data_IF_008287434199
#
_entry.id   IF_008287434199
#
_cell.length_a   1.000
_cell.length_b   1.000
_cell.length_c   1.000
_cell.angle_alpha   90.00
_cell.angle_beta   90.00
_cell.angle_gamma   90.00
#
_symmetry.space_group_name_H-M   'P 1'
#
loop_
_entity.id
_entity.type
_entity.pdbx_description
1 polymer ?
#
# COMPACT_ATOMS: atom_id res chain seq x y z
N UNK A 1 -13.12 -32.14 43.57
CA UNK A 1 -13.93 -32.25 42.23
C UNK A 1 -14.69 -31.61 41.86
N UNK A 2 -14.19 -30.07 40.94
CA UNK A 2 -15.37 -29.49 40.56
C UNK A 2 -14.75 -29.16 39.69
N UNK A 3 -15.26 -29.17 37.85
CA UNK A 3 -15.26 -29.80 36.76
C UNK A 3 -14.46 -28.31 36.00
N UNK A 4 -13.70 -27.29 35.42
CA UNK A 4 -13.96 -26.40 34.35
C UNK A 4 -14.49 -27.04 33.48
N UNK A 5 -15.55 -26.45 33.39
CA UNK A 5 -16.59 -26.26 31.93
C UNK A 5 -15.82 -25.45 31.02
N UNK A 6 -14.59 -25.34 30.14
CA UNK A 6 -14.19 -24.48 29.29
C UNK A 6 -15.52 -24.31 28.10
N UNK A 7 -16.30 -23.13 28.67
CA UNK A 7 -16.69 -22.34 27.75
C UNK A 7 -15.88 -21.79 26.61
N UNK A 8 -16.08 -23.17 25.53
CA UNK A 8 -15.81 -22.62 24.16
C UNK A 8 -16.69 -21.66 23.45
N UNK A 9 -16.91 -20.82 23.84
CA UNK A 9 -18.29 -19.27 22.91
C UNK A 9 -17.69 -19.86 21.36
N UNK A 10 -18.23 -20.65 20.88
CA UNK A 10 -18.41 -20.82 19.40
C UNK A 10 -19.39 -19.69 18.63
N UNK A 11 -18.15 -19.05 18.08
CA UNK A 11 -19.45 -17.88 17.31
C UNK A 11 -20.17 -18.42 16.27
N UNK A 12 -21.49 -17.83 15.90
CA UNK A 12 -22.23 -18.39 14.81
C UNK A 12 -22.16 -18.79 13.26
N UNK A 13 -20.78 -18.43 13.02
CA UNK A 13 -20.43 -18.52 11.71
C UNK A 13 -20.22 -20.37 11.61
N UNK A 14 -21.35 -21.04 11.35
CA UNK A 14 -21.38 -22.87 11.75
C UNK A 14 -21.11 -23.15 10.27
N UNK A 15 -20.80 -22.20 9.26
CA UNK A 15 -20.63 -22.91 7.49
C UNK A 15 -18.98 -22.38 7.27
N UNK A 16 -18.79 -23.04 6.89
CA UNK A 16 -17.66 -23.25 6.17
C UNK A 16 -17.63 -22.01 4.83
N UNK A 17 -18.73 -22.40 4.29
CA UNK A 17 -19.01 -21.20 3.20
C UNK A 17 -19.29 -19.87 3.29
N UNK A 18 -19.42 -19.64 4.90
CA UNK A 18 -19.92 -18.02 5.46
C UNK A 18 -18.23 -17.36 5.07
N UNK A 19 -17.40 -18.38 6.18
CA UNK A 19 -15.90 -17.76 6.49
C UNK A 19 -15.33 -17.59 5.24
N UNK A 20 -15.28 -18.62 4.17
CA UNK A 20 -15.07 -18.37 2.76
C UNK A 20 -15.54 -17.40 2.31
N UNK A 21 -16.68 -16.84 2.58
CA UNK A 21 -17.71 -15.45 1.76
C UNK A 21 -16.73 -14.48 2.18
N UNK A 22 -16.35 -14.39 3.72
CA UNK A 22 -15.96 -13.00 4.52
C UNK A 22 -14.24 -12.56 4.24
N UNK A 23 -13.70 -14.22 3.73
CA UNK A 23 -12.46 -13.80 3.56
C UNK A 23 -11.90 -13.43 2.03
N UNK A 24 -12.96 -13.42 1.11
CA UNK A 24 -13.15 -13.28 -0.44
C UNK A 24 -13.56 -11.57 -0.47
N UNK A 25 -14.70 -11.62 0.64
CA UNK A 25 -15.28 -9.99 0.65
C UNK A 25 -14.09 -8.61 1.55
N UNK A 26 -13.75 -9.12 2.38
CA UNK A 26 -12.48 -8.45 2.51
C UNK A 26 -11.66 -8.67 1.96
N UNK A 27 -10.77 -9.42 1.23
CA UNK A 27 -9.76 -9.65 -0.07
C UNK A 27 -10.42 -8.41 -1.00
N UNK A 28 -11.35 -8.83 -1.78
CA UNK A 28 -12.51 -7.85 -2.27
C UNK A 28 -11.71 -6.49 -2.17
N UNK A 29 -12.09 -5.87 -0.61
CA UNK A 29 -12.60 -4.89 0.49
C UNK A 29 -11.07 -4.28 0.29
N UNK A 30 -9.78 -4.83 0.02
CA UNK A 30 -8.39 -4.60 0.29
C UNK A 30 -8.26 -4.45 -0.97
N UNK A 31 -8.18 -5.28 -2.23
CA UNK A 31 -8.44 -4.97 -3.13
C UNK A 31 -8.77 -3.87 -4.22
N UNK A 32 -9.98 -3.46 -4.01
CA UNK A 32 -10.71 -2.49 -4.54
C UNK A 32 -9.78 -1.01 -4.11
N UNK A 33 -9.40 -0.70 -2.62
CA UNK A 33 -9.15 0.44 -2.16
C UNK A 33 -7.71 0.31 -2.60
N UNK A 34 -6.70 -0.95 -3.06
CA UNK A 34 -5.67 -0.23 -3.52
C UNK A 34 -5.55 -0.66 -5.42
N UNK A 35 -6.71 -0.73 -5.60
CA UNK A 35 -6.98 -0.44 -7.05
C UNK A 35 -7.38 1.37 -7.39
N UNK A 36 -8.38 1.72 -6.65
CA UNK A 36 -8.46 3.16 -6.37
C UNK A 36 -7.24 3.82 -6.11
N UNK A 37 -6.32 3.51 -5.50
CA UNK A 37 -5.26 4.21 -5.11
C UNK A 37 -4.61 4.20 -6.20
N UNK A 38 -4.34 3.21 -7.39
CA UNK A 38 -3.55 2.39 -8.13
C UNK A 38 -3.75 3.45 -9.76
N UNK A 39 -5.36 3.76 -9.77
CA UNK A 39 -5.98 4.44 -10.82
C UNK A 39 -5.42 5.43 -11.05
N UNK A 40 -5.36 6.47 -9.61
CA UNK A 40 -4.72 7.61 -9.33
C UNK A 40 -3.27 7.62 -9.60
N UNK A 41 -2.14 7.39 -9.63
CA UNK A 41 -0.85 6.92 -9.86
C UNK A 41 -0.83 7.66 -10.95
N UNK A 42 -0.99 7.28 -12.28
CA UNK A 42 -0.91 8.00 -13.94
C UNK A 42 -2.03 9.09 -14.34
N UNK A 43 -2.56 9.31 -13.65
CA UNK A 43 -3.57 10.66 -13.78
C UNK A 43 -3.39 11.73 -12.76
N UNK A 44 -3.44 11.38 -11.64
CA UNK A 44 -3.85 12.62 -10.73
C UNK A 44 -2.55 13.69 -10.55
N UNK A 45 -1.59 13.88 -10.94
CA UNK A 45 -0.73 14.60 -11.07
C UNK A 45 -1.07 15.46 -12.69
N UNK A 46 -1.05 14.70 -13.65
CA UNK A 46 -1.07 15.93 -14.84
C UNK A 46 -3.18 16.17 -14.88
N UNK A 47 -3.74 15.52 -14.26
CA UNK A 47 -5.19 16.30 -13.85
C UNK A 47 -5.03 17.23 -13.29
N UNK A 48 -4.25 17.14 -11.71
CA UNK A 48 -3.93 18.34 -11.28
C UNK A 48 -3.60 19.75 -11.83
N UNK A 49 -2.65 19.63 -12.60
CA UNK A 49 -2.07 20.36 -13.66
C UNK A 49 -2.54 21.30 -14.29
N UNK A 50 -3.95 20.55 -14.79
CA UNK A 50 -5.10 21.46 -15.51
C UNK A 50 -5.45 22.74 -15.00
N UNK A 51 -5.48 22.37 -13.72
CA UNK A 51 -6.15 23.46 -12.81
C UNK A 51 -4.93 24.28 -11.95
N UNK A 52 -3.62 24.61 -12.76
CA UNK A 52 -2.47 25.24 -12.09
C UNK A 52 -1.67 24.57 -11.28
N UNK A 53 -1.96 23.25 -10.52
CA UNK A 53 -1.19 22.83 -9.91
C UNK A 53 0.66 23.17 -10.35
N UNK A 54 0.77 23.36 -9.64
CA UNK A 54 2.66 22.79 -9.39
C UNK A 54 3.39 21.57 -9.61
N UNK A 55 4.34 20.95 -9.79
CA UNK A 55 4.79 19.65 -9.79
C UNK A 55 4.85 19.42 -8.44
N UNK A 56 5.22 20.52 -7.50
CA UNK A 56 5.25 20.08 -5.79
C UNK A 56 4.11 19.56 -5.54
N UNK A 57 2.81 21.08 -5.50
CA UNK A 57 1.31 20.32 -5.32
C UNK A 57 0.91 19.49 -5.74
N UNK A 58 0.97 18.76 -6.83
CA UNK A 58 0.97 17.39 -7.51
C UNK A 58 1.14 16.87 -6.45
N UNK A 59 2.31 16.42 -5.89
CA UNK A 59 3.25 15.37 -5.16
C UNK A 59 2.57 15.55 -4.43
N UNK A 60 2.58 16.61 -3.25
CA UNK A 60 1.13 16.87 -2.60
C UNK A 60 0.26 15.77 -2.20
N UNK A 61 -0.55 16.04 -3.43
CA UNK A 61 -1.43 15.41 -3.53
C UNK A 61 -1.58 13.56 -3.29
N UNK A 62 -0.58 13.46 -3.93
CA UNK A 62 -0.13 11.93 -3.94
C UNK A 62 0.11 11.69 -2.21
N UNK A 63 0.90 12.55 -1.70
CA UNK A 63 1.57 12.30 -0.50
C UNK A 63 0.86 12.07 0.63
N UNK A 64 -0.21 13.28 0.41
CA UNK A 64 -1.59 13.61 1.51
C UNK A 64 -2.28 12.25 2.02
N UNK A 65 -2.65 11.72 1.19
CA UNK A 65 -3.24 10.10 1.21
C UNK A 65 -2.71 9.32 2.03
N UNK A 66 -1.63 9.05 2.08
CA UNK A 66 -0.68 8.12 2.98
C UNK A 66 -0.18 9.06 4.41
N UNK A 67 -0.51 10.34 4.26
CA UNK A 67 -0.21 11.20 5.59
C UNK A 67 -1.76 10.65 6.21
N UNK A 68 -2.77 10.81 5.43
CA UNK A 68 -4.06 10.53 6.42
C UNK A 68 -4.30 9.23 6.40
N UNK A 69 -3.23 8.31 5.84
CA UNK A 69 -3.77 6.64 6.51
C UNK A 69 -2.98 6.69 7.89
N UNK A 70 -1.93 7.03 7.48
CA UNK A 70 -1.03 6.97 8.66
C UNK A 70 -1.51 7.47 9.84
N UNK A 71 -1.94 8.74 10.51
CA UNK A 71 -2.72 9.22 11.31
C UNK A 71 -4.15 8.36 12.16
N UNK A 72 -4.66 7.93 11.27
CA UNK A 72 -6.54 7.48 10.81
C UNK A 72 -6.47 6.00 11.17
N UNK A 73 -5.22 5.37 10.62
CA UNK A 73 -5.35 3.80 11.00
C UNK A 73 -5.41 3.60 12.36
N UNK A 74 -4.93 3.93 13.47
CA UNK A 74 -5.12 3.74 14.33
C UNK A 74 -6.21 4.02 15.34
N UNK A 75 -6.78 5.48 14.70
CA UNK A 75 -8.39 6.02 14.75
C UNK A 75 -9.10 4.99 14.57
N UNK A 76 -9.09 5.17 13.25
CA UNK A 76 -10.22 3.55 12.55
C UNK A 76 -9.86 2.17 13.20
N UNK A 77 -9.23 1.70 13.84
CA UNK A 77 -8.47 0.26 14.29
C UNK A 77 -9.60 0.37 15.55
N UNK A 78 -9.22 1.52 16.72
CA UNK A 78 -9.79 1.59 17.82
C UNK A 78 -11.67 2.34 17.86
N UNK A 79 -11.86 2.20 16.46
CA UNK A 79 -13.25 2.73 16.16
C UNK A 79 -13.71 1.56 16.15
N UNK A 80 -13.17 0.86 14.96
CA UNK A 80 -13.63 -0.52 15.49
C UNK A 80 -13.65 -1.93 16.36
N UNK A 81 -12.73 -1.61 17.03
CA UNK A 81 -12.77 -2.40 18.25
C UNK A 81 -14.03 -1.90 18.82
N UNK A 82 -14.45 -0.97 18.98
CA UNK A 82 -15.52 -0.32 19.53
C UNK A 82 -17.35 -0.59 19.26
N UNK A 83 -17.18 0.25 17.39
CA UNK A 83 -18.53 -0.03 17.30
C UNK A 83 -18.95 -1.30 16.24
N UNK A 84 -17.25 -2.05 16.21
CA UNK A 84 -17.57 -3.35 15.16
C UNK A 84 -16.68 -3.13 14.31
N UNK A 85 -16.09 -4.40 13.55
CA UNK A 85 -15.46 -4.35 11.79
C UNK A 85 -16.07 -3.86 11.37
N UNK A 86 -17.24 -4.21 11.16
CA UNK A 86 -18.43 -4.24 9.66
C UNK A 86 -18.80 -2.91 9.41
N UNK A 87 -19.42 -2.02 10.43
CA UNK A 87 -19.67 -0.86 10.34
C UNK A 87 -18.69 -0.12 9.56
N UNK A 88 -17.57 0.31 10.39
CA UNK A 88 -16.10 0.93 10.03
C UNK A 88 -15.98 0.86 8.39
N UNK A 89 -15.46 -0.54 8.59
CA UNK A 89 -15.08 -0.83 6.78
C UNK A 89 -16.28 -0.58 5.51
N UNK A 90 -17.78 -0.49 6.02
CA UNK A 90 -18.35 -0.03 5.36
C UNK A 90 -18.66 1.47 5.18
N UNK A 91 -18.48 2.24 6.51
CA UNK A 91 -18.13 3.61 6.41
C UNK A 91 -17.08 4.24 5.74
N UNK A 92 -15.80 3.29 5.30
CA UNK A 92 -14.97 3.91 5.13
C UNK A 92 -15.46 3.30 3.39
N UNK A 93 -15.60 2.41 2.81
CA UNK A 93 -15.56 2.02 1.45
C UNK A 93 -16.94 3.34 1.02
N UNK A 94 -17.93 4.23 1.70
CA UNK A 94 -18.72 4.67 1.12
C UNK A 94 -18.22 6.71 0.98
N UNK A 95 -17.16 6.81 2.13
CA UNK A 95 -16.34 7.89 2.35
C UNK A 95 -15.16 7.63 1.25
N UNK A 96 -14.82 6.19 0.70
CA UNK A 96 -13.66 6.00 -0.43
C UNK A 96 -15.00 7.06 -1.59
N UNK A 97 -15.80 6.48 -2.29
CA UNK A 97 -16.51 6.43 -2.79
C UNK A 97 -16.80 7.90 -3.24
N UNK A 98 -17.46 8.48 -2.08
CA UNK A 98 -17.75 10.14 -2.18
C UNK A 98 -16.73 10.67 -2.46
N UNK A 99 -15.55 10.23 -1.62
CA UNK A 99 -14.00 11.43 -2.46
C UNK A 99 -13.63 10.66 -3.74
N UNK A 100 -13.99 9.59 -4.29
CA UNK A 100 -13.51 9.61 -5.18
C UNK A 100 -14.67 10.52 -6.49
N UNK A 101 -16.12 10.70 -6.03
CA UNK A 101 -17.02 11.59 -6.77
C UNK A 101 -16.78 13.22 -6.55
N UNK A 102 -16.09 13.35 -5.94
CA UNK A 102 -14.95 14.77 -5.21
C UNK A 102 -14.38 14.95 -6.41
N UNK A 103 -13.39 13.87 -6.85
CA UNK A 103 -12.13 14.22 -7.58
C UNK A 103 -12.79 14.63 -8.83
N UNK A 104 -13.69 13.46 -9.21
CA UNK A 104 -14.77 13.54 -10.43
C UNK A 104 -15.18 14.90 -11.01
N UNK A 105 -15.70 15.63 -9.90
CA UNK A 105 -16.46 16.88 -10.06
C UNK A 105 -15.95 18.19 -10.28
N UNK A 106 -14.08 18.34 -10.33
CA UNK A 106 -13.03 18.84 -10.47
C UNK A 106 -13.26 19.28 -11.44
N UNK A 107 -13.84 18.80 -12.84
CA UNK A 107 -13.87 19.20 -14.15
C UNK A 107 -15.08 19.78 -14.20
N UNK A 108 -16.42 19.80 -13.60
CA UNK A 108 -17.25 20.27 -13.58
C UNK A 108 -17.10 21.34 -14.20
N UNK A 109 -17.68 22.33 -15.03
CA UNK A 109 -17.72 23.68 -16.10
C UNK A 109 -17.67 24.39 -14.82
N UNK A 110 -18.32 24.35 -14.03
CA UNK A 110 -18.90 25.53 -12.78
C UNK A 110 -17.62 25.47 -12.18
N UNK A 111 -17.25 24.92 -11.77
CA UNK A 111 -16.17 24.65 -11.10
C UNK A 111 -14.79 24.83 -11.22
N UNK A 112 -14.48 24.43 -12.62
CA UNK A 112 -13.13 24.31 -12.65
C UNK A 112 -13.07 26.27 -13.27
N UNK A 113 -13.90 26.54 -13.84
CA UNK A 113 -13.97 28.56 -13.72
C UNK A 113 -12.85 28.76 -13.06
N UNK A 114 -13.01 28.35 -11.79
CA UNK A 114 -12.08 28.96 -10.50
C UNK A 114 -10.83 27.17 -9.99
N UNK A 115 -9.64 27.51 -11.04
CA UNK A 115 -8.93 26.24 -10.78
C UNK A 115 -8.51 26.42 -9.26
N UNK A 116 -8.50 27.44 -8.48
CA UNK A 116 -7.40 27.36 -6.99
C UNK A 116 -9.47 26.22 -6.28
N UNK A 117 -10.62 26.83 -6.76
CA UNK A 117 -11.18 25.42 -6.06
C UNK A 117 -11.47 24.42 -6.73
N UNK A 118 -11.12 24.05 -7.62
CA UNK A 118 -10.80 22.41 -8.11
C UNK A 118 -9.57 21.76 -7.42
N UNK A 119 -8.25 22.73 -7.60
CA UNK A 119 -7.41 22.09 -6.11
C UNK A 119 -7.58 21.84 -4.96
N UNK A 120 -8.51 22.89 -4.37
CA UNK A 120 -9.01 22.78 -2.99
C UNK A 120 -10.04 21.36 -3.03
N UNK A 121 -10.57 20.71 -3.90
CA UNK A 121 -11.24 19.75 -4.18
C UNK A 121 -10.49 18.70 -4.23
N UNK A 122 -9.37 18.70 -4.97
CA UNK A 122 -8.50 18.05 -5.14
C UNK A 122 -8.07 17.03 -3.90
N UNK A 123 -7.51 18.00 -3.00
CA UNK A 123 -6.58 18.13 -1.71
C UNK A 123 -7.56 17.38 -1.07
N UNK A 124 -8.83 18.00 -0.44
CA UNK A 124 -10.02 17.43 0.08
C UNK A 124 -10.76 16.30 0.31
N UNK A 125 -11.08 16.19 -1.52
CA UNK A 125 -10.79 14.23 -1.52
C UNK A 125 -9.84 13.85 -1.10
N UNK A 126 -8.55 13.94 -1.42
CA UNK A 126 -7.45 12.86 -0.85
C UNK A 126 -7.66 13.19 0.44
N UNK A 127 -7.91 13.92 1.10
CA UNK A 127 -7.98 13.44 2.69
C UNK A 127 -9.20 12.51 2.60
N UNK A 128 -9.91 13.05 2.51
CA UNK A 128 -11.13 12.08 3.21
C UNK A 128 -11.02 10.79 2.21
N UNK A 129 -10.27 10.71 1.02
CA UNK A 129 -10.02 8.88 0.30
C UNK A 129 -8.73 8.56 1.69
N UNK A 130 -7.86 9.37 1.91
CA UNK A 130 -7.12 8.82 2.89
C UNK A 130 -7.29 8.50 4.12
N UNK A 131 -7.84 9.07 4.82
CA UNK A 131 -8.88 8.55 6.10
C UNK A 131 -9.66 7.68 6.14
N UNK A 132 -10.50 7.24 4.86
CA UNK A 132 -10.92 6.05 4.78
C UNK A 132 -10.31 5.03 4.18
N UNK A 133 -9.18 5.11 3.42
CA UNK A 133 -8.42 3.90 2.75
C UNK A 133 -7.40 3.69 4.69
N UNK A 134 -7.48 4.30 5.45
CA UNK A 134 -7.14 3.64 6.91
C UNK A 134 -7.75 2.73 7.25
N UNK A 135 -8.77 2.36 6.75
CA UNK A 135 -9.57 1.01 7.39
C UNK A 135 -8.65 -0.35 6.84
N UNK A 136 -7.67 -0.08 6.35
CA UNK A 136 -7.11 -1.22 6.34
C UNK A 136 -6.83 -2.03 7.18
N UNK A 137 -6.34 -0.99 8.59
CA UNK A 137 -6.10 -1.80 9.91
C UNK A 137 -7.64 -2.63 10.29
N UNK A 138 -8.33 -2.28 9.97
CA UNK A 138 -9.88 -2.39 10.30
C UNK A 138 -9.94 -3.95 9.49
N UNK A 139 -9.53 -3.92 8.23
CA UNK A 139 -10.05 -5.18 7.32
C UNK A 139 -8.79 -6.29 7.74
N UNK A 140 -7.56 -5.83 8.44
CA UNK A 140 -6.70 -6.59 8.83
C UNK A 140 -6.94 -7.55 10.24
N UNK A 141 -7.74 -6.31 11.00
CA UNK A 141 -8.19 -7.09 11.84
C UNK A 141 -9.17 -8.03 12.20
N UNK A 142 -10.22 -7.90 11.26
CA UNK A 142 -11.18 -8.68 10.88
C UNK A 142 -11.16 -9.89 10.40
N UNK A 143 -9.84 -10.01 9.60
CA UNK A 143 -9.21 -11.42 9.32
C UNK A 143 -8.31 -12.40 9.92
N UNK A 144 -8.22 -11.09 10.99
CA UNK A 144 -7.59 -12.14 12.08
C UNK A 144 -8.62 -12.59 13.24
N UNK A 145 -9.43 -12.07 13.20
CA UNK A 145 -10.62 -12.22 14.31
C UNK A 145 -11.21 -13.82 13.06
N UNK A 146 -11.56 -13.90 12.37
CA UNK A 146 -12.27 -15.06 11.46
C UNK A 146 -11.23 -16.23 11.27
N UNK A 147 -9.44 -15.82 11.48
CA UNK A 147 -8.70 -16.49 11.38
C UNK A 147 -7.72 -17.37 12.16
N UNK A 148 -8.02 -18.83 12.01
CA UNK A 148 -7.66 -19.65 13.43
C UNK A 148 -5.56 -18.82 13.31
N UNK A 149 -5.09 -18.91 14.29
CA UNK A 149 -3.81 -18.60 14.70
C UNK A 149 -2.63 -19.29 13.40
N UNK A 150 -2.77 -20.65 13.19
CA UNK A 150 -1.77 -21.50 12.46
C UNK A 150 -2.01 -20.82 10.54
N UNK A 151 -3.35 -20.41 10.77
CA UNK A 151 -3.61 -20.45 9.11
C UNK A 151 -3.54 -18.35 8.70
N UNK A 152 -3.49 -17.55 10.01
CA UNK A 152 -3.04 -16.09 10.31
C UNK A 152 -1.85 -15.88 8.40
N UNK A 153 -0.92 -16.41 8.73
CA UNK A 153 -0.17 -16.18 7.88
C UNK A 153 -0.07 -16.07 6.59
N UNK A 154 -0.78 -17.37 6.14
CA UNK A 154 -1.62 -17.37 4.55
C UNK A 154 -2.17 -16.65 4.20
N UNK A 155 -3.74 -16.49 5.37
CA UNK A 155 -4.44 -15.20 5.01
C UNK A 155 -3.96 -13.80 4.50
N UNK A 156 -2.85 -12.62 5.63
CA UNK A 156 -1.87 -11.91 5.34
C UNK A 156 -1.31 -12.03 4.26
N UNK A 157 -0.78 -13.25 3.70
CA UNK A 157 -0.23 -13.32 2.28
C UNK A 157 -1.33 -12.98 1.18
N UNK A 158 -2.68 -12.93 1.39
CA UNK A 158 -3.53 -12.75 0.27
C UNK A 158 -3.63 -11.08 0.37
N UNK A 159 -3.45 -10.53 1.47
CA UNK A 159 -3.40 -9.23 1.76
C UNK A 159 -2.14 -8.73 0.15
N UNK A 160 -1.16 -9.27 0.75
CA UNK A 160 0.34 -9.09 -0.09
C UNK A 160 -0.40 -9.07 -1.64
N UNK A 161 -1.21 -10.22 -1.81
CA UNK A 161 -1.33 -10.36 -3.11
C UNK A 161 -2.37 -9.40 -4.12
N UNK A 162 -3.56 -9.27 -3.11
CA UNK A 162 -4.52 -7.50 -2.95
C UNK A 162 -3.35 -6.35 -3.19
N UNK A 163 -2.49 -5.94 -3.01
CA UNK A 163 -1.35 -4.90 -3.24
C UNK A 163 -0.83 -5.09 -4.22
N UNK A 164 -0.54 -6.49 -4.91
CA UNK A 164 0.35 -6.37 -6.52
C UNK A 164 -0.73 -6.29 -7.68
N UNK A 165 -1.90 -7.17 -7.09
CA UNK A 165 -2.67 -7.02 -8.26
C UNK A 165 -3.40 -5.52 -8.33
N UNK A 166 -3.77 -5.00 -7.43
CA UNK A 166 -4.24 -3.34 -7.27
C UNK A 166 -2.94 -2.75 -7.77
N UNK A 167 -1.89 -2.39 -7.94
CA UNK A 167 -0.76 -1.66 -7.80
C UNK A 167 -0.70 -2.19 -9.56
N UNK A 168 -1.31 -3.11 -10.23
CA UNK A 168 -0.92 -3.79 -11.57
C UNK A 168 -2.30 -3.03 -12.51
N UNK A 169 -3.31 -3.83 -12.11
CA UNK A 169 -4.75 -3.37 -12.42
C UNK A 169 -5.11 -2.18 -12.24
N UNK A 170 -4.76 -1.28 -10.86
CA UNK A 170 -5.14 0.48 -10.92
C UNK A 170 -4.95 1.25 -12.16
N UNK A 171 -3.21 1.19 -12.32
CA UNK A 171 -2.92 2.32 -13.40
C UNK A 171 -3.25 2.03 -14.65
N UNK A 172 -3.57 0.83 -14.98
CA UNK A 172 -3.14 0.33 -16.29
C UNK A 172 -5.23 1.04 -16.61
N UNK A 173 -6.10 0.50 -15.64
CA UNK A 173 -7.57 0.99 -15.69
C UNK A 173 -7.19 2.28 -15.67
N UNK A 174 -6.60 3.19 -14.89
CA UNK A 174 -6.55 4.37 -14.58
C UNK A 174 -6.23 5.09 -15.78
N UNK A 175 -4.63 4.54 -16.69
CA UNK A 175 -4.11 5.04 -18.07
C UNK A 175 -5.14 4.76 -19.24
N UNK A 176 -5.82 3.68 -19.45
CA UNK A 176 -6.77 3.01 -20.50
C UNK A 176 -8.08 3.76 -20.61
N UNK A 177 -8.12 4.45 -19.13
CA UNK A 177 -9.57 4.77 -19.16
C UNK A 177 -9.51 6.64 -19.41
N UNK A 178 -8.57 6.82 -19.34
CA UNK A 178 -8.69 8.90 -19.46
C UNK A 178 -8.26 9.36 -20.27
N UNK A 179 -7.81 8.66 -21.51
CA UNK A 179 -7.78 9.41 -22.50
C UNK A 179 -9.14 8.87 -23.55
N UNK A 180 -10.08 8.31 -23.10
CA UNK A 180 -11.48 7.65 -23.89
C UNK A 180 -12.45 9.07 -23.86
N UNK A 181 -13.22 9.44 -24.57
CA UNK A 181 -14.55 9.87 -25.08
C UNK A 181 -15.43 10.36 -23.60
N UNK A 182 -15.14 9.52 -22.73
CA UNK A 182 -16.28 10.22 -21.47
C UNK A 182 -15.12 10.88 -20.74
N UNK A 183 -13.91 11.53 -21.26
CA UNK A 183 -12.75 12.87 -20.53
C UNK A 183 -12.55 11.78 -19.61
N UNK A 184 -11.05 12.53 -18.86
CA UNK A 184 -10.08 12.16 -18.10
C UNK A 184 -10.82 11.94 -16.23
N UNK A 185 -12.38 12.48 -15.94
CA UNK A 185 -12.88 12.25 -15.14
C UNK A 185 -13.46 10.78 -14.91
N UNK A 186 -13.23 10.16 -15.86
CA UNK A 186 -14.16 8.51 -16.28
C UNK A 186 -13.40 7.69 -15.30
N UNK A 187 -12.52 7.31 -15.02
CA UNK A 187 -11.57 6.50 -13.73
C UNK A 187 -11.50 6.88 -12.52
N UNK A 188 -12.32 7.78 -11.82
CA UNK A 188 -12.61 8.56 -10.76
C UNK A 188 -14.08 8.00 -10.75
N UNK A 189 -14.79 7.91 -11.64
CA UNK A 189 -15.84 7.63 -11.75
C UNK A 189 -16.45 6.14 -11.52
N UNK A 190 -14.94 5.17 -11.98
CA UNK A 190 -14.49 3.38 -11.95
C UNK A 190 -14.75 3.55 -10.89
N UNK A 191 -13.58 3.70 -10.00
CA UNK A 191 -13.09 3.76 -8.71
C UNK A 191 -14.29 3.87 -7.70
N UNK A 192 -15.05 5.02 -7.82
CA UNK A 192 -16.14 5.64 -7.11
C UNK A 192 -17.53 4.33 -6.80
N UNK A 193 -17.39 3.68 -8.73
CA UNK A 193 -18.49 2.53 -8.53
C UNK A 193 -17.75 1.49 -8.14
N UNK A 194 -16.49 0.79 -8.21
CA UNK A 194 -15.62 0.09 -7.46
C UNK A 194 -16.06 -0.20 -6.14
N UNK A 195 -16.00 0.98 -5.15
CA UNK A 195 -16.42 1.19 -3.60
C UNK A 195 -17.99 1.15 -3.38
N UNK A 196 -18.75 1.84 -4.24
CA UNK A 196 -20.03 1.57 -3.52
C UNK A 196 -20.06 -0.15 -4.08
N UNK A 197 -20.05 -0.33 -4.67
CA UNK A 197 -20.78 -1.64 -5.11
C UNK A 197 -20.09 -2.79 -4.30
N UNK A 198 -18.61 -2.90 -3.31
CA UNK A 198 -17.91 -3.26 -2.69
C UNK A 198 -18.69 -3.02 -1.11
N UNK A 199 -18.98 -1.45 -1.42
CA UNK A 199 -20.15 -1.20 0.36
C UNK A 199 -21.13 -2.18 0.22
N UNK A 200 -22.30 -2.07 -0.90
CA UNK A 200 -23.43 -3.14 -1.00
C UNK A 200 -23.08 -3.95 -0.44
N UNK A 201 -22.05 -5.07 -1.35
CA UNK A 201 -21.69 -6.24 -0.70
C UNK A 201 -21.31 -6.48 0.61
N UNK A 202 -20.68 -5.62 1.37
CA UNK A 202 -19.90 -6.00 2.22
C UNK A 202 -21.67 -5.52 3.29
N UNK A 203 -22.68 -4.53 3.12
CA UNK A 203 -23.57 -4.48 3.85
C UNK A 203 -24.24 -5.46 3.50
N UNK A 204 -24.55 -6.14 2.62
CA UNK A 204 -25.27 -7.27 2.84
C UNK A 204 -25.01 -8.53 2.71
N UNK A 205 -23.59 -8.82 2.88
CA UNK A 205 -23.07 -10.23 2.95
C UNK A 205 -21.65 -10.36 4.07
N UNK A 206 -21.36 -9.49 4.60
CA UNK A 206 -20.26 -9.05 5.62
C UNK A 206 -20.53 -9.47 7.42
N UNK A 207 -20.30 -10.68 7.78
CA UNK A 207 -20.91 -10.56 8.96
C UNK A 207 -20.20 -9.45 10.14
N UNK A 208 -20.85 -9.32 11.15
CA UNK A 208 -19.94 -8.76 12.40
C UNK A 208 -19.17 -9.75 13.19
N UNK A 209 -17.84 -9.53 13.31
CA UNK A 209 -16.88 -10.36 13.80
C UNK A 209 -16.63 -10.01 14.97
N UNK A 210 -17.10 -9.02 15.77
CA UNK A 210 -16.46 -8.44 17.17
C UNK A 210 -17.65 -8.87 18.16
N UNK A 211 -18.14 -9.96 18.78
CA UNK A 211 -19.61 -9.41 19.44
C UNK A 211 -19.50 -8.77 20.51
N UNK A 212 -20.53 -7.82 20.97
CA UNK A 212 -20.48 -6.72 21.89
C UNK A 212 -20.30 -6.51 22.97
N UNK A 213 -20.10 -7.78 23.83
CA UNK A 213 -19.69 -7.77 24.93
C UNK A 213 -17.55 -7.52 24.97
N UNK A 214 -17.35 -7.99 23.82
CA UNK A 214 -15.76 -7.66 23.39
C UNK A 214 -15.30 -5.89 23.00
N UNK A 215 -16.26 -5.51 22.70
CA UNK A 215 -16.55 -4.03 22.42
C UNK A 215 -16.03 -3.32 23.01
N UNK A 216 -14.91 -2.52 23.28
CA UNK A 216 -14.32 -1.30 24.05
C UNK A 216 -13.19 -1.66 24.85
N UNK A 217 -12.89 -3.23 24.81
CA UNK A 217 -11.47 -3.82 25.36
C UNK A 217 -10.61 -3.08 24.39
N UNK A 218 -9.67 -2.60 25.51
CA UNK A 218 -8.64 -1.52 25.67
C UNK A 218 -6.88 -2.45 25.05
N UNK A 219 -7.41 -2.71 23.78
CA UNK A 219 -6.41 -3.06 22.95
C UNK A 219 -4.85 -2.29 23.45
N UNK A 220 -3.76 -2.91 23.33
CA UNK A 220 -2.23 -2.07 23.66
C UNK A 220 -2.52 -1.28 22.57
N UNK A 221 -2.08 0.41 22.66
CA UNK A 221 -1.56 1.28 21.70
C UNK A 221 0.01 0.67 21.35
N UNK A 222 -0.53 0.39 19.92
CA UNK A 222 0.58 0.14 18.98
C UNK A 222 1.35 1.71 18.63
N UNK A 223 2.60 1.76 18.86
CA UNK A 223 3.15 3.21 18.64
C UNK A 223 4.83 2.51 18.43
N UNK A 224 4.55 2.93 16.68
CA UNK A 224 5.75 2.69 16.36
C UNK A 224 6.86 2.32 17.12
N UNK A 225 7.41 3.82 17.63
CA UNK A 225 8.40 4.27 18.50
C UNK A 225 8.35 3.08 19.59
N UNK A 226 6.96 3.25 20.17
CA UNK A 226 7.47 1.92 21.80
C UNK A 226 7.32 0.91 20.96
N UNK A 227 7.16 0.24 19.88
CA UNK A 227 7.44 -1.13 19.46
C UNK A 227 9.13 -1.28 19.01
N UNK A 228 9.74 -0.18 18.42
CA UNK A 228 10.58 -0.52 18.24
C UNK A 228 11.73 -0.10 19.72
N UNK A 229 11.50 0.29 20.48
CA UNK A 229 12.34 0.44 21.72
C UNK A 229 11.92 -1.42 22.26
N UNK A 230 10.73 -1.62 22.23
CA UNK A 230 9.91 -3.11 23.35
C UNK A 230 11.11 -4.07 22.25
N UNK A 231 11.04 -4.16 20.91
CA UNK A 231 11.82 -4.82 19.95
C UNK A 231 13.62 -4.41 19.91
N UNK A 232 14.08 -3.01 20.13
CA UNK A 232 15.32 -3.13 20.55
C UNK A 232 16.44 -4.13 20.11
N UNK A 233 16.33 -5.16 20.90
CA UNK A 233 17.21 -5.94 21.18
C UNK A 233 16.85 -6.99 20.10
N UNK A 234 16.10 -7.33 19.10
CA UNK A 234 15.98 -7.87 17.85
C UNK A 234 16.43 -6.98 16.75
N UNK A 235 16.34 -7.74 15.66
CA UNK A 235 16.84 -7.14 14.43
C UNK A 235 15.79 -6.24 13.91
N UNK A 236 14.40 -6.11 14.19
CA UNK A 236 13.57 -5.20 13.73
C UNK A 236 13.67 -3.93 13.71
N UNK A 237 14.09 -2.96 14.61
CA UNK A 237 14.57 -1.82 13.72
C UNK A 237 15.10 -1.51 12.55
N UNK A 238 16.19 -2.78 12.24
CA UNK A 238 17.27 -2.75 11.08
C UNK A 238 15.84 -3.12 9.66
N UNK A 239 14.96 -4.17 9.65
CA UNK A 239 13.55 -4.17 8.98
C UNK A 239 12.92 -3.25 8.88
N UNK A 240 12.23 -2.52 10.09
CA UNK A 240 11.53 -1.46 9.91
C UNK A 240 12.28 -0.54 9.13
N UNK A 241 13.32 0.40 9.95
CA UNK A 241 14.05 1.24 8.95
C UNK A 241 14.32 0.87 7.05
N UNK A 242 14.61 -0.58 7.21
CA UNK A 242 14.75 -0.81 5.76
C UNK A 242 13.62 -0.98 4.95
N UNK A 243 11.93 -0.80 5.32
CA UNK A 243 10.76 -1.09 4.67
C UNK A 243 10.90 0.37 4.65
N UNK A 244 10.75 1.17 5.12
CA UNK A 244 10.73 2.59 5.17
C UNK A 244 11.60 3.05 4.46
N UNK A 245 12.59 3.05 4.36
CA UNK A 245 13.61 3.35 2.99
C UNK A 245 13.04 2.77 1.87
N UNK A 246 12.94 1.84 1.81
CA UNK A 246 12.21 0.90 0.35
C UNK A 246 10.93 1.77 -0.27
N UNK A 247 10.02 1.37 0.81
CA UNK A 247 8.85 2.12 0.08
C UNK A 247 9.16 3.95 0.09
N UNK A 248 9.80 4.47 0.52
CA UNK A 248 10.39 5.88 0.18
C UNK A 248 11.03 5.87 -0.91
N UNK A 249 12.15 5.25 -1.31
CA UNK A 249 12.42 5.26 -2.41
C UNK A 249 11.64 4.99 -3.56
N UNK A 250 10.88 4.17 -3.77
CA UNK A 250 9.80 3.62 -4.74
C UNK A 250 8.94 4.67 -4.81
N UNK A 251 8.61 5.40 -3.52
CA UNK A 251 7.71 6.74 -3.58
C UNK A 251 7.98 7.40 -4.27
N UNK A 252 9.10 7.82 -4.37
CA UNK A 252 9.74 9.00 -4.97
C UNK A 252 9.51 9.03 -6.50
N UNK A 253 10.36 7.57 -7.10
CA UNK A 253 10.27 7.24 -8.47
C UNK A 253 9.36 7.15 -8.74
N UNK A 254 7.60 6.45 -8.37
CA UNK A 254 6.68 6.51 -8.95
C UNK A 254 5.98 7.87 -9.17
N UNK A 255 6.39 8.88 -7.91
CA UNK A 255 5.53 10.03 -8.53
C UNK A 255 6.08 11.08 -9.18
N UNK A 256 7.89 11.17 -9.39
CA UNK A 256 8.58 11.39 -9.91
C UNK A 256 8.53 11.04 -11.63
N UNK A 257 8.40 9.77 -11.82
CA UNK A 257 8.54 8.95 -13.34
C UNK A 257 7.51 9.47 -13.57
N UNK A 258 5.95 9.88 -13.37
CA UNK A 258 5.02 10.45 -14.18
C UNK A 258 5.12 11.51 -14.54
N UNK A 259 5.40 12.77 -13.99
CA UNK A 259 5.95 13.89 -14.40
C UNK A 259 7.10 13.91 -15.19
N UNK A 260 8.23 12.98 -15.19
CA UNK A 260 9.51 12.76 -15.80
C UNK A 260 8.40 12.38 -17.09
N UNK A 261 8.49 11.47 -17.47
CA UNK A 261 7.86 10.28 -18.77
C UNK A 261 6.90 11.31 -19.25
N UNK A 262 5.58 11.89 -18.81
CA UNK A 262 4.66 12.76 -19.55
C UNK A 262 5.80 14.42 -19.81
N UNK A 263 6.30 14.86 -19.32
CA UNK A 263 7.68 16.17 -20.05
C UNK A 263 8.42 15.72 -21.08
N UNK A 264 9.14 14.74 -20.21
CA UNK A 264 10.54 14.71 -21.40
C UNK A 264 10.35 13.71 -22.17
N UNK A 265 9.29 12.42 -21.82
CA UNK A 265 9.39 11.49 -23.06
C UNK A 265 8.24 11.45 -23.79
N UNK A 266 7.39 12.80 -23.35
CA UNK A 266 6.06 12.90 -23.70
C UNK A 266 4.85 11.73 -23.89
N UNK A 267 4.61 10.75 -23.11
CA UNK A 267 4.16 9.55 -22.86
C UNK A 267 2.98 10.23 -22.51
N UNK A 268 1.73 9.64 -23.13
CA UNK A 268 0.69 9.84 -22.52
C UNK A 268 0.18 9.28 -21.08
N UNK A 269 -0.79 9.31 -20.25
CA UNK A 269 -1.43 8.39 -19.41
C UNK A 269 -1.76 7.42 -19.50
N UNK A 270 -2.38 6.83 -20.94
CA UNK A 270 -2.07 5.33 -21.26
C UNK A 270 -1.19 4.65 -21.04
N UNK A 271 -0.39 5.24 -21.94
CA UNK A 271 1.53 4.82 -22.22
C UNK A 271 2.00 4.69 -20.38
N UNK A 272 2.15 5.58 -19.61
CA UNK A 272 2.29 5.52 -18.74
C UNK A 272 1.57 4.11 -17.52
N UNK A 273 -0.10 4.37 -17.63
CA UNK A 273 -0.29 3.20 -17.04
C UNK A 273 -0.15 1.76 -17.48
N UNK A 274 0.50 1.48 -18.81
CA UNK A 274 0.89 0.56 -19.68
C UNK A 274 2.19 0.09 -18.67
N UNK A 275 3.08 1.05 -18.63
CA UNK A 275 4.54 0.56 -18.34
C UNK A 275 4.11 0.30 -16.53
N UNK A 276 3.33 0.79 -15.67
CA UNK A 276 2.76 0.61 -14.55
C UNK A 276 2.41 -0.65 -14.29
N UNK A 277 1.57 -0.92 -15.43
CA UNK A 277 1.32 -2.57 -15.58
C UNK A 277 1.97 -3.56 -16.04
N UNK A 278 3.01 -3.47 -16.78
CA UNK A 278 4.33 -3.99 -17.19
C UNK A 278 5.07 -4.27 -15.37
N UNK A 279 5.33 -3.57 -15.15
CA UNK A 279 6.08 -3.79 -13.36
C UNK A 279 5.36 -5.07 -12.85
N UNK A 280 3.60 -4.15 -13.02
CA UNK A 280 2.87 -5.15 -12.10
C UNK A 280 2.82 -6.52 -12.54
N UNK A 281 2.77 -7.24 -13.65
CA UNK A 281 2.46 -8.59 -14.32
C UNK A 281 3.81 -9.20 -13.83
N UNK A 282 5.39 -8.74 -14.00
CA UNK A 282 6.53 -9.31 -13.33
C UNK A 282 6.06 -9.42 -11.83
N UNK A 283 5.65 -8.53 -11.09
CA UNK A 283 5.46 -8.63 -9.90
C UNK A 283 4.59 -9.75 -9.78
N UNK A 284 3.53 -10.19 -10.25
CA UNK A 284 2.83 -11.14 -9.96
C UNK A 284 3.45 -12.50 -10.96
N UNK A 285 3.85 -12.48 -11.71
CA UNK A 285 4.92 -14.04 -11.97
C UNK A 285 5.64 -14.12 -11.04
N UNK A 286 6.14 -13.03 -10.24
CA UNK A 286 7.34 -13.29 -9.33
C UNK A 286 7.10 -13.93 -7.88
N UNK A 287 6.01 -12.89 -7.28
CA UNK A 287 5.18 -12.95 -6.01
C UNK A 287 4.67 -14.40 -5.78
N UNK A 288 3.66 -14.90 -7.39
CA UNK A 288 3.02 -15.75 -7.55
C UNK A 288 3.63 -16.75 -7.49
N UNK A 289 4.92 -17.33 -7.70
CA UNK A 289 5.41 -18.56 -8.56
C UNK A 289 6.79 -18.38 -7.99
N UNK A 290 7.76 -17.55 -8.10
CA UNK A 290 9.44 -17.92 -8.00
C UNK A 290 9.52 -17.58 -6.53
N UNK A 291 8.88 -16.54 -5.92
CA UNK A 291 8.98 -16.41 -4.29
C UNK A 291 9.08 -17.57 -3.53
N UNK A 292 7.99 -18.54 -3.95
CA UNK A 292 7.73 -20.11 -3.06
C UNK A 292 8.52 -20.94 -3.15
N UNK A 293 9.52 -20.72 -4.64
CA UNK A 293 10.30 -22.09 -4.69
C UNK A 293 11.43 -21.37 -4.34
N UNK A 294 12.16 -19.91 -4.15
CA UNK A 294 13.49 -19.48 -3.62
C UNK A 294 13.33 -19.08 -2.57
N UNK A 295 12.55 -18.67 -1.56
CA UNK A 295 12.48 -18.04 -0.41
C UNK A 295 12.39 -19.66 0.42
N UNK A 296 13.28 -20.06 0.82
CA UNK A 296 13.96 -21.15 1.65
C UNK A 296 13.84 -20.47 2.81
N UNK A 297 13.67 -21.82 3.93
CA UNK A 297 14.39 -20.88 5.38
C UNK A 297 15.60 -20.42 5.46
N UNK A 298 15.95 -19.12 5.90
CA UNK A 298 17.67 -18.58 6.09
C UNK A 298 17.96 -17.70 4.78
N UNK A 299 17.47 -17.64 3.87
CA UNK A 299 17.80 -16.97 2.24
C UNK A 299 17.11 -15.86 2.75
N UNK A 300 16.10 -15.12 3.40
CA UNK A 300 15.20 -13.67 3.35
C UNK A 300 15.86 -12.75 3.03
N UNK A 301 17.08 -12.46 4.13
CA UNK A 301 18.16 -11.32 4.24
C UNK A 301 18.46 -11.10 2.62
N UNK A 302 18.66 -12.59 2.10
CA UNK A 302 19.79 -12.16 0.88
C UNK A 302 19.25 -11.83 -0.35
N UNK A 303 18.02 -12.53 0.25
CA UNK A 303 16.72 -12.18 -1.14
C UNK A 303 16.37 -10.77 -0.70
N UNK A 304 16.44 -10.03 0.09
CA UNK A 304 16.17 -8.90 0.51
C UNK A 304 16.92 -7.88 -0.04
N UNK A 305 18.02 -8.35 0.16
CA UNK A 305 19.70 -7.97 0.07
C UNK A 305 19.87 -7.85 -1.87
N UNK A 306 19.49 -8.76 -2.53
CA UNK A 306 19.83 -8.58 -3.64
C UNK A 306 18.63 -7.94 -4.57
N UNK A 307 17.47 -7.92 -4.57
CA UNK A 307 16.35 -7.44 -4.29
C UNK A 307 16.55 -5.84 -4.19
N UNK A 308 17.32 -5.30 -2.96
CA UNK A 308 17.64 -3.67 -3.03
C UNK A 308 18.66 -3.46 -3.56
N UNK A 309 19.57 -4.11 -3.63
CA UNK A 309 20.53 -3.56 -4.95
C UNK A 309 20.58 -3.72 -6.25
N UNK A 310 19.44 -4.75 -6.98
CA UNK A 310 18.81 -4.74 -8.08
C UNK A 310 17.87 -2.99 -8.40
N UNK A 311 17.10 -2.93 -7.20
CA UNK A 311 16.43 -1.38 -7.01
C UNK A 311 17.34 -0.09 -6.83
N UNK A 312 18.93 -0.48 -6.50
CA UNK A 312 19.55 0.86 -6.79
C UNK A 312 19.98 1.18 -8.25
N UNK A 313 20.47 -0.24 -8.71
CA UNK A 313 20.56 -0.31 -10.00
C UNK A 313 19.93 0.44 -10.68
N UNK A 314 18.73 0.19 -10.78
CA UNK A 314 17.69 0.19 -11.98
C UNK A 314 16.95 1.88 -11.08
N UNK A 315 17.11 2.40 -10.28
CA UNK A 315 16.75 3.78 -9.99
C UNK A 315 17.87 5.02 -10.52
N UNK A 316 19.07 4.34 -10.25
CA UNK A 316 20.46 4.96 -10.87
C UNK A 316 20.40 4.90 -12.05
N UNK A 317 20.16 3.84 -13.03
CA UNK A 317 20.09 3.81 -14.92
C UNK A 317 18.67 4.33 -15.34
N UNK A 318 18.08 4.71 -14.61
CA UNK A 318 16.12 5.16 -14.72
C UNK A 318 16.46 6.49 -15.69
N UNK A 319 17.30 7.51 -15.45
CA UNK A 319 17.34 8.43 -16.24
C UNK A 319 17.63 8.24 -17.89
N UNK A 320 18.67 7.60 -17.94
CA UNK A 320 19.01 7.01 -19.05
C UNK A 320 17.78 5.77 -20.19
N UNK A 321 16.69 5.81 -19.81
CA UNK A 321 15.38 5.51 -20.29
C UNK A 321 14.89 6.12 -21.07
N UNK A 322 15.39 6.94 -21.61
CA UNK A 322 14.72 7.82 -23.26
C UNK A 322 14.66 6.33 -24.49
N UNK A 323 15.37 5.20 -24.81
CA UNK A 323 15.06 4.55 -25.13
C UNK A 323 13.75 3.52 -24.61
N UNK A 324 12.77 3.46 -25.19
CA UNK A 324 11.56 2.12 -24.78
C UNK A 324 12.37 0.78 -24.61
N UNK A 325 13.28 0.47 -24.90
CA UNK A 325 14.05 -0.82 -24.96
C UNK A 325 14.61 -0.91 -23.53
N UNK A 326 16.02 0.36 -23.28
CA UNK A 326 16.08 0.59 -22.00
C UNK A 326 15.28 0.43 -21.03
N UNK A 327 14.05 1.50 -21.14
CA UNK A 327 13.22 2.01 -19.93
C UNK A 327 12.29 -0.11 -19.45
N UNK A 328 11.93 -0.59 -20.73
CA UNK A 328 11.58 -1.75 -20.47
C UNK A 328 12.14 -2.59 -19.32
N UNK A 329 13.61 -2.54 -19.77
CA UNK A 329 14.78 -3.43 -18.99
C UNK A 329 14.92 -2.97 -17.76
N UNK A 330 15.05 -1.38 -17.51
CA UNK A 330 15.50 -0.41 -16.15
C UNK A 330 14.06 -1.39 -14.98
N UNK A 331 12.77 -1.46 -15.87
CA UNK A 331 11.70 -1.02 -15.22
C UNK A 331 11.38 -2.80 -14.47
N UNK A 332 12.15 -3.65 -15.52
CA UNK A 332 11.69 -4.77 -15.41
C UNK A 332 12.60 -5.35 -13.95
N UNK A 333 13.79 -5.28 -14.00
CA UNK A 333 14.68 -4.78 -12.78
C UNK A 333 14.32 -4.42 -11.71
N UNK A 334 13.71 -3.51 -11.53
CA UNK A 334 13.15 -2.33 -10.55
C UNK A 334 12.08 -3.76 -9.88
N UNK A 335 11.18 -4.26 -10.55
CA UNK A 335 9.89 -4.86 -10.35
C UNK A 335 10.18 -5.93 -9.63
N UNK A 336 11.35 -6.54 -10.37
CA UNK A 336 12.38 -7.93 -9.72
C UNK A 336 12.89 -7.64 -8.49
N UNK A 337 13.50 -6.54 -8.43
CA UNK A 337 14.09 -5.75 -6.76
C UNK A 337 12.86 -5.62 -6.01
N UNK A 338 11.92 -5.07 -5.99
CA UNK A 338 10.74 -4.41 -5.36
C UNK A 338 9.80 -6.22 -4.89
N UNK A 339 9.63 -7.17 -5.97
CA UNK A 339 8.79 -7.78 -5.82
C UNK A 339 9.69 -9.28 -4.87
N UNK A 340 11.15 -8.92 -4.49
CA UNK A 340 11.91 -9.63 -3.96
C UNK A 340 12.48 -8.92 -2.37
N UNK A 341 12.45 -7.76 -2.01
CA UNK A 341 13.01 -7.33 -1.08
C UNK A 341 11.63 -6.88 0.00
N UNK A 342 10.31 -6.40 -0.83
CA UNK A 342 9.22 -6.67 0.27
C UNK A 342 8.63 -7.59 0.91
N UNK A 343 8.14 -8.25 0.36
CA UNK A 343 7.67 -9.79 0.81
C UNK A 343 8.38 -10.69 1.51
N UNK A 344 10.01 -10.10 1.88
CA UNK A 344 10.99 -10.83 2.34
C UNK A 344 11.17 -9.76 3.68
N UNK A 345 11.20 -9.01 3.07
CA UNK A 345 11.06 -7.89 4.79
C UNK A 345 9.66 -7.87 5.71
N UNK A 346 8.99 -7.90 5.15
CA UNK A 346 7.59 -8.49 5.87
C UNK A 346 7.68 -9.97 6.10
N UNK A 347 8.44 -10.75 5.76
CA UNK A 347 8.70 -12.04 6.45
C UNK A 347 9.79 -12.22 7.54
N UNK A 348 10.76 -11.06 7.67
CA UNK A 348 11.76 -10.49 8.40
C UNK A 348 10.61 -10.54 9.70
N UNK A 349 10.35 -9.36 9.66
CA UNK A 349 9.36 -8.56 10.36
C UNK A 349 8.62 -9.49 11.14
N UNK A 350 7.83 -10.23 10.82
CA UNK A 350 6.77 -11.18 11.02
C UNK A 350 7.49 -12.36 12.03
N UNK A 351 8.92 -13.03 11.60
CA UNK A 351 9.81 -14.06 12.18
C UNK A 351 10.78 -12.75 13.95
N UNK A 352 10.31 -11.41 13.60
CA UNK A 352 11.10 -10.78 14.95
C UNK A 352 10.28 -10.69 16.23
N UNK A 353 9.13 -10.79 16.10
CA UNK A 353 7.60 -11.17 16.73
C UNK A 353 6.60 -12.05 16.85
N UNK A 354 6.50 -12.49 18.31
CA UNK A 354 6.11 -13.52 19.01
C UNK A 354 4.52 -13.45 18.38
N UNK A 355 3.78 -14.73 18.67
CA UNK A 355 2.34 -14.87 18.00
C UNK A 355 1.49 -13.89 18.83
N UNK A 356 1.92 -13.34 20.55
CA UNK A 356 0.95 -12.05 20.94
C UNK A 356 1.54 -10.80 20.15
N UNK A 357 3.32 -10.46 19.81
CA UNK A 357 3.44 -8.91 19.57
C UNK A 357 3.24 -9.29 18.01
N UNK A 358 3.28 -9.98 17.08
CA UNK A 358 3.09 -10.11 15.62
C UNK A 358 1.96 -8.53 15.16
N UNK A 359 1.03 -8.50 15.60
CA UNK A 359 -0.05 -7.68 15.00
C UNK A 359 0.90 -6.14 15.37
N UNK A 360 1.29 -5.89 16.56
CA UNK A 360 2.04 -4.84 16.59
C UNK A 360 3.04 -4.02 15.50
N UNK A 361 3.91 -5.43 15.33
CA UNK A 361 5.48 -5.48 14.65
C UNK A 361 4.48 -4.94 12.92
N UNK A 362 3.56 -5.70 12.82
CA UNK A 362 3.05 -5.81 11.22
C UNK A 362 1.91 -4.55 11.45
N UNK A 363 1.46 -3.69 12.26
CA UNK A 363 1.18 -2.29 12.54
C UNK A 363 2.19 -1.37 12.22
N UNK A 364 3.21 -1.71 12.59
CA UNK A 364 4.54 -0.69 12.80
C UNK A 364 5.28 -0.75 11.16
N UNK A 365 5.42 -1.67 10.33
CA UNK A 365 5.62 -2.05 9.07
C UNK A 365 4.24 -1.18 8.59
N UNK A 366 3.68 -1.46 8.73
CA UNK A 366 2.23 -0.37 7.65
C UNK A 366 2.48 0.97 8.08
N UNK A 367 2.30 1.19 9.31
CA UNK A 367 2.57 2.19 9.67
C UNK A 367 4.01 3.23 8.91
N UNK A 368 5.37 2.76 9.06
CA UNK A 368 6.56 3.19 8.48
C UNK A 368 6.04 3.13 6.57
N UNK A 369 5.44 2.08 6.40
CA UNK A 369 5.18 2.00 4.89
C UNK A 369 4.47 3.39 4.71
N UNK A 370 3.68 3.71 5.01
CA UNK A 370 2.65 5.02 5.05
C UNK A 370 3.52 6.11 5.40
N UNK A 371 4.33 6.41 5.94
CA UNK A 371 5.08 7.47 6.08
C UNK A 371 5.99 7.72 4.94
N UNK A 372 6.95 6.38 4.96
CA UNK A 372 7.40 6.02 3.11
C UNK A 372 6.69 6.68 2.28
N UNK A 373 5.32 6.47 1.84
CA UNK A 373 4.67 6.81 0.79
C UNK A 373 4.08 8.17 1.44
N UNK A 374 4.59 9.04 2.28
CA UNK A 374 4.02 10.42 1.97
C UNK A 374 5.40 11.20 2.06
N UNK A 375 6.47 10.89 2.82
CA UNK A 375 7.87 11.26 2.17
C UNK A 375 8.24 11.20 1.08
N UNK A 376 8.70 10.54 0.47
CA UNK A 376 8.67 10.06 -1.25
C UNK A 376 8.14 11.25 -2.17
N UNK A 377 7.09 11.30 -2.15
CA UNK A 377 6.21 12.40 -3.04
C UNK A 377 6.47 13.76 -2.56
N UNK A 378 6.41 13.73 -1.54
CA UNK A 378 7.38 14.97 -0.93
C UNK A 378 8.74 15.64 -1.10
N UNK A 379 9.21 14.52 -1.21
CA UNK A 379 10.85 14.97 -1.63
C UNK A 379 11.28 14.91 -2.70
N UNK A 380 10.83 14.08 -3.49
CA UNK A 380 10.64 13.90 -5.13
C UNK A 380 10.07 15.64 -5.41
N UNK A 381 8.86 16.19 -5.22
CA UNK A 381 8.20 17.54 -5.17
C UNK A 381 9.59 18.31 -4.92
N UNK A 382 9.94 18.43 -3.52
CA UNK A 382 10.92 19.52 -3.19
C UNK A 382 12.56 19.20 -4.00
N UNK A 383 13.18 18.00 -4.82
CA UNK A 383 13.99 17.85 -5.42
C UNK A 383 13.79 18.89 -6.87
N UNK A 384 12.40 18.68 -7.54
CA UNK A 384 12.15 19.03 -8.45
C UNK A 384 12.57 20.74 -8.59
N UNK A 385 11.90 21.23 -7.29
CA UNK A 385 11.15 22.76 -7.10
C UNK A 385 12.90 23.52 -7.03
N UNK A 386 13.96 22.72 -6.19
CA UNK A 386 15.51 22.99 -6.13
C UNK A 386 16.36 23.04 -7.45
N UNK A 387 16.04 21.74 -8.35
CA UNK A 387 16.56 21.64 -9.77
C UNK A 387 15.38 21.80 -10.85
N UNK A 388 14.85 22.31 -11.17
CA UNK A 388 14.27 22.40 -12.41
C UNK A 388 14.57 21.92 -13.62
N UNK A 389 13.67 21.19 -14.25
CA UNK A 389 14.00 20.32 -15.44
C UNK A 389 14.99 18.92 -15.03
N UNK A 390 15.56 19.02 -14.03
CA UNK A 390 16.73 18.08 -13.76
C UNK A 390 16.12 17.02 -13.01
N UNK A 391 15.10 16.08 -13.31
CA UNK A 391 14.33 15.00 -12.83
C UNK A 391 15.21 13.87 -12.22
N UNK A 392 16.54 13.82 -13.17
CA UNK A 392 17.28 12.38 -12.67
C UNK A 392 18.04 12.82 -11.26
N UNK A 393 18.15 13.95 -10.76
CA UNK A 393 18.12 14.38 -9.56
C UNK A 393 17.29 13.58 -8.24
N UNK A 394 16.03 13.69 -8.68
CA UNK A 394 15.09 12.79 -7.71
C UNK A 394 15.30 11.29 -7.91
N UNK A 395 15.50 10.57 -9.06
CA UNK A 395 15.99 9.01 -9.25
C UNK A 395 17.28 8.62 -8.35
N UNK A 396 18.15 9.58 -8.57
CA UNK A 396 19.49 9.40 -7.70
C UNK A 396 19.72 9.16 -6.24
N UNK A 397 18.25 10.51 -5.95
CA UNK A 397 18.11 10.49 -4.34
C UNK A 397 17.48 9.65 -3.77
N UNK A 398 16.64 8.89 -4.18
CA UNK A 398 16.05 7.65 -4.38
C UNK A 398 16.32 6.34 -4.61
N UNK A 399 17.77 6.19 -5.44
CA UNK A 399 19.20 5.85 -5.52
C UNK A 399 19.82 5.24 -3.86
N UNK A 400 20.05 6.56 -3.64
CA UNK A 400 20.66 7.01 -2.61
C UNK A 400 20.14 6.48 -1.16
N UNK A 401 18.20 6.81 -0.96
CA UNK A 401 17.85 5.70 0.01
C UNK A 401 17.82 4.22 -0.32
N UNK A 402 17.61 3.89 -1.43
CA UNK A 402 17.17 2.62 -1.34
C UNK A 402 18.85 1.91 -1.39
N UNK A 403 20.17 2.34 -0.90
CA UNK A 403 21.38 2.71 -1.11
C UNK A 403 21.27 1.99 0.24
N UNK A 404 21.19 2.96 1.20
CA UNK A 404 21.02 3.18 2.97
C UNK A 404 19.82 2.27 3.01
N UNK A 405 19.06 1.70 2.77
CA UNK A 405 18.32 0.14 2.50
C UNK A 405 19.07 -0.87 2.93
N UNK A 406 19.90 -0.88 1.98
CA UNK A 406 21.21 -1.96 1.54
C UNK A 406 21.82 -2.30 2.82
N UNK A 407 22.31 -0.83 3.66
CA UNK A 407 22.98 -1.52 4.64
C UNK A 407 22.43 -1.23 5.78
N UNK A 408 21.24 -0.74 5.79
CA UNK A 408 20.26 -1.50 6.42
C UNK A 408 19.96 -2.79 6.60
N UNK A 409 19.75 -3.16 5.64
CA UNK A 409 19.79 -5.15 5.08
C UNK A 409 20.63 -5.72 6.05
N UNK A 410 22.19 -5.62 5.18
CA UNK A 410 23.32 -5.99 6.05
C UNK A 410 23.37 -5.91 7.13
N UNK A 411 22.36 -5.39 8.39
CA UNK A 411 23.09 -5.67 10.09
C UNK A 411 21.88 -6.22 10.21
N UNK A 412 21.17 -7.09 9.22
CA UNK A 412 20.20 -7.96 9.33
C UNK A 412 20.54 -9.62 9.67
N UNK A 413 21.81 -9.95 11.08
CA UNK A 413 22.19 -11.06 10.73
C UNK A 413 21.08 -12.19 10.64
N UNK A 414 21.28 -13.41 9.62
CA UNK A 414 20.59 -14.66 9.39
C UNK A 414 20.00 -14.76 10.94
N UNK A 415 18.78 -15.11 11.56
CA UNK A 415 17.90 -15.65 12.32
C UNK A 415 17.98 -17.23 11.83
N UNK A 416 19.35 -17.31 12.52
CA UNK A 416 19.23 -19.11 12.47
C UNK A 416 17.78 -19.80 13.62
N UNK A 417 17.26 -20.24 12.81
CA UNK A 417 16.07 -20.92 13.76
C UNK A 417 16.80 -22.03 14.40
N UNK A 418 16.94 -21.58 15.80
CA UNK A 418 17.45 -22.36 17.23
C UNK A 418 16.23 -23.56 17.29
N UNK A 419 16.37 -24.69 16.63
CA UNK A 419 15.28 -26.09 16.75
C UNK A 419 14.25 -26.53 15.48
N UNK A 420 15.16 -26.85 14.71
CA UNK A 420 14.47 -27.87 13.79
C UNK A 420 15.32 -29.58 14.16
N UNK A 421 16.43 -29.45 15.16
CA UNK A 421 16.69 -30.86 15.38
C UNK A 421 16.38 -31.50 16.72
N UNK A 422 15.23 -31.32 16.87
CA UNK A 422 14.44 -31.99 18.11
C UNK A 422 13.70 -32.92 18.05
N UNK A 423 13.97 -34.18 17.72
CA UNK A 423 13.73 -35.85 17.58
C UNK A 423 12.21 -35.69 18.12
#
# INVERSE_FOLDING_TARGET
MVGGAELSASFPMSSDRSKHTAHLLIFLTVLIDLIGFGILIPILQPFAAKFGASDMQAMWLMGIYSLMQFFFSPVLGRWSDRIGRRPVIIASLVGSMLGYLIIAQAENPVLSMNGKLSLLLLFAARVVTGICGASFSTAQAYLADITAPEKRAGVMGMIGAAFGLGFVLGPVIGGLTSDTRFGPSLPFYIAAAMSLLNALFCWKSLPETLPPEKRGEVRAKVSILGTMRRMGHTHFPAVLLSNFLVIMAFSVMTATFVIWAGKELHYSQRQIGLLFGFIGIIAILIQGGLIRRIAKNGNEAKLALGGAVAMVVSLALLPWGAVLSVLLGVMALMSVGNSLTTPTLNTLASRCGTVQTQGETMGAMSGAGSLGRFFGPFIGGWVMEIAPGRYECAFWLAAVFMAAAVVAILRIRPVVVAGADGK
#
